data_IF_365262282071
#
_entry.id   IF_365262282071
#
_cell.length_a   1.000
_cell.length_b   1.000
_cell.length_c   1.000
_cell.angle_alpha   90.00
_cell.angle_beta   90.00
_cell.angle_gamma   90.00
#
_symmetry.space_group_name_H-M   'P 1'
#
loop_
_entity.id
_entity.type
_entity.pdbx_description
1 polymer ?
#
# COMPACT_ATOMS: atom_id res chain seq x y z
N UNK A 1 -43.22 -48.56 -3.36
CA UNK A 1 -42.56 -48.39 -4.52
C UNK A 1 -42.57 -46.98 -4.48
N UNK A 2 -40.89 -46.01 -4.67
CA UNK A 2 -40.82 -44.58 -5.16
C UNK A 2 -41.16 -43.40 -4.26
N UNK A 3 -40.61 -43.03 -3.10
CA UNK A 3 -39.13 -41.93 -3.57
C UNK A 3 -39.62 -40.98 -4.56
N UNK A 4 -39.66 -40.11 -3.60
CA UNK A 4 -39.58 -38.43 -4.15
C UNK A 4 -38.04 -37.24 -3.33
N UNK A 5 -37.69 -36.77 -3.10
CA UNK A 5 -36.05 -36.36 -3.08
C UNK A 5 -36.79 -34.85 -2.31
N UNK A 6 -36.42 -34.52 -0.76
CA UNK A 6 -36.15 -33.19 -0.50
C UNK A 6 -34.88 -32.89 -0.58
N UNK A 7 -34.39 -32.17 -1.94
CA UNK A 7 -33.36 -31.09 -2.08
C UNK A 7 -33.25 -30.24 -1.15
N UNK A 8 -32.25 -30.27 -0.70
CA UNK A 8 -32.38 -29.18 0.84
C UNK A 8 -30.28 -28.83 -0.30
N UNK A 9 -30.50 -27.28 -0.58
CA UNK A 9 -29.57 -26.43 -1.20
C UNK A 9 -28.33 -26.22 0.37
N UNK A 10 -27.74 -26.63 0.31
CA UNK A 10 -26.68 -26.10 0.92
C UNK A 10 -25.47 -24.96 0.90
N UNK A 11 -25.94 -23.68 0.33
CA UNK A 11 -25.28 -22.59 0.04
C UNK A 11 -24.53 -22.30 1.47
N UNK A 12 -23.09 -22.82 1.17
CA UNK A 12 -22.22 -22.21 2.48
C UNK A 12 -21.25 -21.58 1.55
N UNK A 13 -21.43 -20.15 0.94
CA UNK A 13 -20.75 -19.54 0.08
C UNK A 13 -20.68 -17.74 0.95
N UNK A 14 -20.72 -17.57 2.23
CA UNK A 14 -21.47 -16.32 2.81
C UNK A 14 -20.61 -15.98 3.68
N UNK A 15 -19.23 -16.37 4.05
CA UNK A 15 -18.00 -16.08 5.20
C UNK A 15 -16.72 -15.40 4.81
N UNK A 16 -16.59 -15.26 3.27
CA UNK A 16 -15.19 -14.83 3.38
C UNK A 16 -15.18 -13.58 2.50
N UNK A 17 -16.44 -12.92 2.24
CA UNK A 17 -16.36 -11.45 1.78
C UNK A 17 -15.90 -11.03 2.77
N UNK A 18 -16.35 -10.98 4.06
CA UNK A 18 -16.35 -9.61 5.02
C UNK A 18 -15.07 -9.22 5.99
N UNK A 19 -13.74 -10.20 5.42
CA UNK A 19 -12.91 -9.98 6.12
C UNK A 19 -11.50 -8.83 5.37
N UNK A 20 -11.40 -8.95 3.92
CA UNK A 20 -11.22 -8.35 2.89
C UNK A 20 -11.64 -6.76 3.05
N UNK A 21 -12.79 -6.39 3.42
CA UNK A 21 -12.83 -4.67 3.19
C UNK A 21 -11.99 -3.95 4.60
N UNK A 22 -11.65 -4.75 5.50
CA UNK A 22 -10.86 -3.62 6.57
C UNK A 22 -9.09 -3.78 6.57
N UNK A 23 -8.63 -4.68 5.14
CA UNK A 23 -7.09 -5.17 5.28
C UNK A 23 -6.97 -3.50 4.11
N UNK A 24 -7.72 -3.22 3.53
CA UNK A 24 -7.48 -2.08 2.23
C UNK A 24 -7.85 -1.10 2.69
N UNK A 25 -8.46 -0.53 4.21
CA UNK A 25 -8.28 0.89 5.03
C UNK A 25 -7.19 1.04 5.61
N UNK A 26 -6.13 0.12 6.03
CA UNK A 26 -4.91 -0.07 6.48
C UNK A 26 -3.91 0.72 5.96
N UNK A 27 -3.92 0.34 4.16
CA UNK A 27 -2.99 0.58 3.44
C UNK A 27 -3.09 2.02 2.85
N UNK A 28 -3.87 3.03 3.16
CA UNK A 28 -4.70 3.98 2.75
C UNK A 28 -4.70 5.44 3.53
N UNK A 29 -4.15 4.75 5.22
CA UNK A 29 -4.53 6.05 6.08
C UNK A 29 -3.56 6.52 6.63
N UNK A 30 -2.04 6.29 6.00
CA UNK A 30 -0.59 6.98 6.54
C UNK A 30 -0.12 8.11 5.60
N UNK A 31 -1.32 9.08 5.36
CA UNK A 31 -1.43 10.28 4.59
C UNK A 31 -1.65 11.45 5.49
N UNK A 32 -1.69 11.39 6.91
CA UNK A 32 -2.46 12.09 7.33
C UNK A 32 -1.71 12.67 9.32
N UNK A 33 -0.08 12.82 9.01
CA UNK A 33 0.03 13.37 10.50
C UNK A 33 1.63 13.70 10.28
N UNK A 34 1.69 15.16 10.34
CA UNK A 34 3.20 15.80 10.53
C UNK A 34 3.19 16.68 9.09
N UNK A 35 2.13 18.04 8.95
CA UNK A 35 2.95 18.93 8.28
C UNK A 35 3.76 19.35 9.02
N UNK A 36 5.09 19.67 8.61
CA UNK A 36 6.22 20.74 9.48
C UNK A 36 6.99 20.90 8.24
N UNK A 37 6.31 22.00 7.47
CA UNK A 37 7.25 22.53 6.71
C UNK A 37 9.12 22.40 6.57
N UNK A 38 9.01 21.63 5.12
CA UNK A 38 10.25 21.83 4.82
C UNK A 38 10.03 22.66 3.21
N UNK A 39 10.83 23.71 3.50
CA UNK A 39 10.94 24.39 2.09
C UNK A 39 11.83 23.52 1.52
N UNK A 40 11.13 23.34 0.23
CA UNK A 40 11.89 23.66 -1.14
C UNK A 40 11.04 24.02 -2.32
N UNK A 41 12.18 25.04 -2.45
CA UNK A 41 11.83 26.08 -3.59
C UNK A 41 11.21 25.34 -5.07
N UNK A 42 9.97 26.28 -4.76
CA UNK A 42 9.10 26.40 -5.88
C UNK A 42 9.96 26.59 -7.25
N UNK A 43 10.02 26.04 -8.58
CA UNK A 43 10.16 25.99 -9.64
C UNK A 43 9.93 27.77 -10.65
N UNK A 44 10.67 28.70 -10.71
CA UNK A 44 10.21 29.60 -10.98
C UNK A 44 9.56 30.23 -12.32
N UNK A 45 8.43 29.75 -12.11
CA UNK A 45 7.53 30.27 -13.33
C UNK A 45 5.18 29.66 -13.06
N UNK A 46 4.81 29.72 -11.74
CA UNK A 46 4.15 29.47 -11.07
C UNK A 46 3.65 31.01 -10.56
N UNK A 47 2.26 31.24 -11.54
CA UNK A 47 1.50 32.22 -10.90
C UNK A 47 1.11 31.47 -9.82
N UNK A 48 0.49 32.78 -8.41
CA UNK A 48 0.05 31.72 -7.44
C UNK A 48 -1.28 30.80 -7.65
N UNK A 49 -1.25 29.66 -7.34
CA UNK A 49 -2.41 28.54 -7.59
C UNK A 49 -3.22 28.94 -6.52
N UNK A 50 -4.34 29.34 -7.21
CA UNK A 50 -5.38 29.73 -6.00
C UNK A 50 -6.40 28.63 -6.60
N UNK A 51 -7.65 28.48 -5.81
CA UNK A 51 -8.79 28.15 -5.82
C UNK A 51 -9.81 29.14 -5.44
N UNK A 52 -10.61 29.22 -6.81
CA UNK A 52 -11.81 30.32 -6.65
C UNK A 52 -12.56 29.78 -5.41
N UNK A 53 -13.27 30.59 -4.96
CA UNK A 53 -14.15 30.59 -3.83
C UNK A 53 -15.57 29.16 -3.79
N UNK A 54 -15.96 29.47 -5.34
CA UNK A 54 -17.08 28.46 -6.06
C UNK A 54 -16.76 27.05 -5.90
N UNK A 55 -14.78 26.37 -6.11
CA UNK A 55 -14.16 25.38 -6.72
C UNK A 55 -13.85 24.84 -4.57
N UNK A 56 -13.21 26.23 -4.26
CA UNK A 56 -13.26 25.58 -2.63
C UNK A 56 -14.28 25.32 -1.98
N UNK A 57 -15.40 25.99 -2.12
CA UNK A 57 -16.82 25.48 -1.68
C UNK A 57 -17.31 23.90 -2.03
N UNK A 58 -17.07 23.38 -3.27
CA UNK A 58 -17.53 22.17 -3.61
C UNK A 58 -16.46 21.12 -3.68
N UNK A 59 -15.36 21.55 -3.09
CA UNK A 59 -14.38 20.64 -2.60
C UNK A 59 -14.39 20.17 -1.08
N UNK A 60 -14.53 21.36 -0.13
CA UNK A 60 -14.62 21.00 1.46
C UNK A 60 -15.96 20.44 1.40
N UNK A 61 -17.11 20.44 0.56
CA UNK A 61 -18.58 19.92 0.71
C UNK A 61 -17.80 18.28 0.16
N UNK A 62 -17.42 18.23 -0.87
CA UNK A 62 -16.97 16.90 -1.08
C UNK A 62 -16.04 15.88 0.06
N UNK A 63 -15.20 16.85 0.54
CA UNK A 63 -14.68 16.25 1.67
C UNK A 63 -15.75 15.59 2.93
N UNK A 64 -16.35 16.44 3.62
CA UNK A 64 -17.38 16.24 4.06
C UNK A 64 -18.32 15.16 3.88
N UNK A 65 -18.57 14.92 2.35
CA UNK A 65 -19.34 13.69 2.54
C UNK A 65 -18.73 12.34 2.71
N UNK A 66 -17.15 12.50 1.86
CA UNK A 66 -16.19 11.25 1.93
C UNK A 66 -15.86 11.09 3.62
N UNK A 67 -15.82 12.34 4.46
CA UNK A 67 -15.48 11.73 5.91
C UNK A 67 -17.12 11.04 6.32
N UNK A 68 -17.91 11.52 6.12
CA UNK A 68 -19.67 10.51 6.59
C UNK A 68 -19.26 9.28 5.69
N UNK A 69 -18.43 9.20 5.17
CA UNK A 69 -18.51 7.54 4.08
C UNK A 69 -19.74 7.66 3.05
N UNK A 70 -20.08 9.03 2.74
CA UNK A 70 -20.77 9.35 1.21
C UNK A 70 -20.31 9.05 -0.15
N UNK A 71 -19.34 8.43 -0.02
CA UNK A 71 -18.61 8.37 -1.61
C UNK A 71 -19.33 8.62 -2.55
N UNK A 72 -20.33 8.13 -2.89
CA UNK A 72 -21.02 8.20 -3.87
C UNK A 72 -22.03 9.27 -4.29
N UNK A 73 -22.21 10.32 -3.75
CA UNK A 73 -22.79 11.62 -3.46
C UNK A 73 -21.48 12.27 -3.56
N UNK A 74 -20.75 12.02 -3.03
CA UNK A 74 -19.34 13.12 -3.37
C UNK A 74 -18.71 13.09 -4.87
N UNK A 75 -18.49 11.88 -5.57
CA UNK A 75 -18.53 11.59 -6.67
C UNK A 75 -19.95 12.34 -7.57
N UNK A 76 -20.38 12.74 -7.15
CA UNK A 76 -22.13 13.36 -7.91
C UNK A 76 -21.47 15.07 -7.96
N UNK A 77 -20.77 15.51 -6.75
CA UNK A 77 -20.70 16.52 -6.27
C UNK A 77 -19.49 16.94 -6.81
N UNK A 78 -18.24 16.07 -6.77
CA UNK A 78 -17.14 16.52 -7.85
C UNK A 78 -17.43 16.17 -9.10
N UNK A 79 -17.97 15.41 -9.88
CA UNK A 79 -18.47 15.74 -11.37
C UNK A 79 -19.13 16.65 -12.11
N UNK A 80 -20.12 17.26 -10.87
CA UNK A 80 -20.89 18.54 -11.12
C UNK A 80 -20.08 19.75 -11.34
N UNK A 81 -19.11 19.88 -10.13
CA UNK A 81 -17.95 20.89 -10.05
C UNK A 81 -16.95 21.00 -11.00
N UNK A 82 -16.80 20.05 -11.49
CA UNK A 82 -15.77 19.80 -12.82
C UNK A 82 -15.93 20.50 -14.16
N UNK A 83 -17.75 20.58 -14.03
CA UNK A 83 -18.43 21.20 -15.54
C UNK A 83 -18.93 22.46 -15.01
N UNK A 84 -18.67 23.35 -14.12
CA UNK A 84 -19.71 24.25 -13.09
C UNK A 84 -18.17 25.53 -12.82
N UNK A 85 -17.38 25.13 -12.01
CA UNK A 85 -17.20 25.60 -10.90
C UNK A 85 -15.43 26.01 -10.68
N UNK A 86 -14.97 24.74 -11.06
CA UNK A 86 -13.33 24.18 -11.09
C UNK A 86 -12.83 24.39 -12.53
N UNK A 87 -12.67 25.49 -12.95
CA UNK A 87 -12.29 25.67 -14.73
C UNK A 87 -10.64 25.72 -14.86
N UNK A 88 -10.21 26.29 -13.57
CA UNK A 88 -8.42 26.82 -14.06
C UNK A 88 -7.73 25.00 -14.04
N UNK A 89 -6.75 24.62 -14.90
CA UNK A 89 -5.84 23.88 -14.53
C UNK A 89 -5.37 23.03 -13.29
N UNK A 90 -5.12 24.07 -11.97
CA UNK A 90 -5.40 23.75 -10.87
C UNK A 90 -6.11 23.42 -10.09
N UNK A 91 -7.55 23.90 -10.63
CA UNK A 91 -8.39 23.47 -9.64
C UNK A 91 -9.06 22.12 -10.02
N UNK A 92 -9.00 21.68 -11.59
CA UNK A 92 -8.47 20.77 -12.25
C UNK A 92 -8.50 19.24 -11.61
N UNK A 93 -7.05 19.73 -11.05
CA UNK A 93 -6.16 18.74 -10.89
C UNK A 93 -6.36 18.69 -8.92
N UNK A 94 -6.95 19.70 -8.52
CA UNK A 94 -7.60 18.89 -6.89
C UNK A 94 -8.74 18.55 -7.21
N UNK A 95 -9.53 18.94 -7.79
CA UNK A 95 -10.50 17.82 -8.01
C UNK A 95 -10.49 16.76 -8.50
N UNK A 96 -9.35 16.26 -9.52
CA UNK A 96 -9.48 15.18 -9.89
C UNK A 96 -8.55 14.11 -8.80
N UNK A 97 -7.93 14.86 -8.00
CA UNK A 97 -7.07 14.25 -7.29
C UNK A 97 -8.47 13.30 -5.99
N UNK A 98 -9.21 14.32 -5.60
CA UNK A 98 -10.24 13.95 -4.76
C UNK A 98 -11.53 12.68 -5.43
N UNK A 99 -11.83 12.98 -6.70
CA UNK A 99 -12.03 11.81 -7.51
C UNK A 99 -11.71 10.57 -7.21
N UNK A 100 -10.01 10.87 -7.94
CA UNK A 100 -9.42 9.44 -7.55
C UNK A 100 -9.32 8.60 -6.51
N UNK A 101 -9.40 9.56 -5.12
CA UNK A 101 -9.42 8.73 -3.80
C UNK A 101 -11.29 8.10 -3.87
N UNK A 102 -12.25 9.05 -4.51
CA UNK A 102 -13.36 8.67 -4.62
C UNK A 102 -13.48 7.29 -5.05
N UNK A 103 -12.85 7.21 -6.46
CA UNK A 103 -13.04 5.94 -7.08
C UNK A 103 -12.84 4.71 -6.61
N UNK A 104 -11.17 5.00 -6.11
CA UNK A 104 -10.89 3.92 -5.24
C UNK A 104 -11.35 3.54 -4.16
N UNK A 105 -11.93 4.61 -3.19
CA UNK A 105 -12.90 4.08 -2.15
C UNK A 105 -14.06 2.72 -2.74
N UNK A 106 -14.84 3.15 -3.46
CA UNK A 106 -15.49 2.46 -4.33
C UNK A 106 -15.13 1.58 -5.14
N UNK A 107 -13.86 1.12 -5.28
CA UNK A 107 -13.49 -0.41 -6.25
C UNK A 107 -13.16 0.37 -7.46
N UNK A 108 -13.67 1.31 -7.90
CA UNK A 108 -13.90 1.74 -9.53
C UNK A 108 -12.49 1.74 -10.18
N UNK A 109 -11.83 0.59 -10.29
CA UNK A 109 -10.36 0.60 -10.10
C UNK A 109 -9.61 1.27 -11.18
N UNK A 110 -10.99 0.90 -12.46
CA UNK A 110 -10.62 1.30 -14.04
C UNK A 110 -10.29 2.78 -13.89
N UNK A 111 -11.21 3.40 -13.15
CA UNK A 111 -11.37 4.86 -13.12
C UNK A 111 -10.65 5.98 -11.87
N UNK A 112 -10.10 4.34 -11.27
CA UNK A 112 -8.98 5.45 -10.19
C UNK A 112 -8.01 5.68 -10.73
N UNK A 113 -7.56 4.61 -11.91
CA UNK A 113 -5.89 4.61 -12.09
C UNK A 113 -5.90 5.87 -12.99
N UNK A 114 -6.93 5.83 -13.97
CA UNK A 114 -7.09 6.46 -15.29
C UNK A 114 -6.47 7.81 -14.34
N UNK A 115 -7.33 8.49 -12.76
CA UNK A 115 -7.39 9.52 -12.49
C UNK A 115 -6.16 9.95 -11.89
N UNK A 116 -5.67 8.69 -11.46
CA UNK A 116 -4.05 9.00 -10.70
C UNK A 116 -2.96 9.27 -11.91
N UNK A 117 -3.07 8.36 -12.96
CA UNK A 117 -2.09 8.61 -13.85
C UNK A 117 -1.76 9.95 -14.26
N UNK A 118 -3.38 10.62 -14.66
CA UNK A 118 -3.45 12.00 -14.77
C UNK A 118 -2.63 13.00 -13.41
N UNK A 119 -3.09 12.56 -12.28
CA UNK A 119 -2.11 13.46 -11.17
C UNK A 119 -0.78 13.04 -11.10
N UNK A 120 0.03 11.84 -11.31
CA UNK A 120 1.09 11.71 -11.67
C UNK A 120 2.13 12.60 -12.88
N UNK A 121 1.35 12.30 -14.18
CA UNK A 121 1.54 13.41 -15.40
C UNK A 121 1.16 15.15 -15.13
N UNK A 122 0.59 15.28 -13.42
CA UNK A 122 0.30 16.99 -13.78
C UNK A 122 1.47 17.92 -13.30
N UNK A 123 1.41 19.12 -13.82
CA UNK A 123 2.11 20.40 -13.81
C UNK A 123 1.77 21.22 -12.76
N UNK A 124 0.77 20.73 -12.31
CA UNK A 124 0.22 22.04 -10.61
C UNK A 124 0.25 21.32 -9.74
N UNK A 125 0.27 20.06 -9.76
CA UNK A 125 0.53 19.65 -8.22
C UNK A 125 2.10 19.47 -8.09
N UNK A 126 2.21 19.42 -6.85
CA UNK A 126 3.48 19.42 -6.14
C UNK A 126 4.07 17.99 -6.32
N UNK A 127 5.65 17.87 -5.70
CA UNK A 127 5.99 16.51 -6.01
C UNK A 127 5.34 15.76 -4.65
N UNK A 128 4.95 16.22 -3.69
CA UNK A 128 4.80 15.26 -2.21
C UNK A 128 3.35 14.66 -2.86
N UNK A 129 2.40 15.48 -3.42
CA UNK A 129 1.06 14.83 -4.44
C UNK A 129 1.03 13.76 -4.86
N UNK A 130 2.31 14.62 -6.01
CA UNK A 130 2.54 13.06 -7.41
C UNK A 130 3.08 11.79 -6.83
N UNK A 131 3.81 12.12 -5.69
CA UNK A 131 4.54 10.91 -4.97
C UNK A 131 3.16 10.12 -4.45
N UNK A 132 2.34 10.39 -3.64
CA UNK A 132 1.41 9.65 -3.31
C UNK A 132 0.60 9.34 -3.83
N UNK A 133 0.09 9.76 -5.05
CA UNK A 133 -0.63 9.42 -6.41
C UNK A 133 0.22 8.18 -6.84
N UNK A 134 1.47 7.97 -6.89
CA UNK A 134 2.64 7.05 -7.39
C UNK A 134 2.25 6.04 -6.59
N UNK A 135 2.01 6.23 -5.21
CA UNK A 135 1.86 5.52 -3.89
C UNK A 135 0.38 4.37 -4.23
N UNK A 136 -0.57 5.61 -4.56
CA UNK A 136 -1.78 4.34 -4.55
C UNK A 136 -2.32 3.91 -5.74
N UNK A 137 -1.25 4.15 -7.09
CA UNK A 137 -1.47 3.63 -8.14
C UNK A 137 -1.12 2.00 -8.62
N UNK A 138 0.59 2.25 -7.49
CA UNK A 138 0.94 0.82 -7.26
C UNK A 138 -0.35 -0.06 -6.55
N UNK A 139 -0.11 0.63 -5.68
CA UNK A 139 -1.30 -0.43 -4.39
C UNK A 139 -2.60 -0.99 -5.13
N UNK A 140 -3.48 0.15 -5.99
CA UNK A 140 -4.24 -0.56 -6.98
C UNK A 140 -3.63 -1.81 -8.02
N UNK A 141 -2.84 -1.68 -8.44
CA UNK A 141 -2.31 -2.26 -9.44
C UNK A 141 -1.29 -4.09 -8.70
N UNK A 142 -1.08 -3.54 -7.29
CA UNK A 142 -0.85 -4.89 -6.65
C UNK A 142 -2.33 -5.68 -6.39
N UNK A 143 -2.96 -4.93 -6.07
CA UNK A 143 -4.48 -5.19 -5.51
C UNK A 143 -5.58 -6.02 -6.77
N UNK A 144 -5.00 -5.46 -8.01
CA UNK A 144 -5.57 -6.08 -8.98
C UNK A 144 -4.60 -6.95 -9.67
N UNK A 145 -3.66 -7.63 -8.95
CA UNK A 145 -2.76 -8.46 -9.31
C UNK A 145 -2.17 -8.30 -10.78
N UNK A 146 -2.17 -7.27 -10.75
CA UNK A 146 -0.99 -6.44 -11.89
C UNK A 146 0.14 -6.07 -11.33
N UNK A 147 1.18 -7.06 -10.93
CA UNK A 147 2.58 -6.94 -10.18
C UNK A 147 3.34 -6.76 -10.74
N UNK A 148 3.32 -6.78 -12.59
CA UNK A 148 4.31 -5.93 -13.33
C UNK A 148 4.56 -4.58 -13.09
N UNK A 149 3.37 -4.11 -13.28
CA UNK A 149 3.40 -2.65 -13.42
C UNK A 149 3.93 -1.91 -11.73
N UNK A 150 3.06 -2.90 -11.00
CA UNK A 150 4.06 -1.91 -9.92
C UNK A 150 5.73 -2.05 -9.53
N UNK A 151 6.19 -3.26 -10.35
CA UNK A 151 7.46 -3.51 -10.29
C UNK A 151 8.09 -2.45 -11.69
N UNK A 152 7.48 -1.82 -12.58
CA UNK A 152 8.06 -1.25 -13.78
C UNK A 152 7.90 -0.12 -13.43
N UNK A 153 6.72 0.48 -12.69
CA UNK A 153 6.83 1.94 -12.14
C UNK A 153 7.18 2.25 -11.07
N UNK A 154 8.03 1.40 -10.02
CA UNK A 154 8.20 1.69 -9.17
C UNK A 154 10.27 1.41 -9.32
N UNK A 155 10.65 0.77 -10.04
CA UNK A 155 11.87 0.38 -10.22
C UNK A 155 12.31 0.85 -11.34
N UNK A 156 11.84 1.85 -12.49
CA UNK A 156 12.38 2.52 -13.67
C UNK A 156 12.94 3.75 -12.97
N UNK A 157 13.30 4.52 -13.70
CA UNK A 157 13.94 5.79 -14.00
C UNK A 157 13.29 7.02 -13.21
N UNK A 158 12.60 6.94 -13.88
CA UNK A 158 10.81 7.88 -13.07
C UNK A 158 10.71 7.62 -11.96
N UNK A 159 10.47 6.67 -10.77
CA UNK A 159 10.10 6.13 -9.81
C UNK A 159 11.49 7.23 -8.62
N UNK A 160 12.65 7.47 -9.06
CA UNK A 160 13.90 8.55 -8.81
C UNK A 160 14.13 9.28 -8.14
N UNK A 161 12.68 10.21 -9.42
CA UNK A 161 12.69 11.42 -8.94
C UNK A 161 11.12 11.94 -7.55
N UNK A 162 10.60 10.56 -7.33
CA UNK A 162 9.65 10.71 -6.61
C UNK A 162 10.21 9.98 -5.27
N UNK A 163 9.37 10.79 -4.27
CA UNK A 163 9.40 9.96 -2.94
C UNK A 163 9.01 9.16 -2.85
N UNK A 164 9.96 8.03 -3.20
CA UNK A 164 9.95 6.27 -2.82
C UNK A 164 10.28 5.99 -1.53
N UNK A 165 9.67 5.31 -0.84
CA UNK A 165 9.89 4.85 0.67
C UNK A 165 10.08 3.27 1.04
N UNK A 166 10.37 3.07 1.82
CA UNK A 166 10.96 1.66 2.43
C UNK A 166 8.93 0.75 2.17
N UNK A 167 8.21 1.28 2.18
CA UNK A 167 6.98 1.02 2.36
C UNK A 167 6.71 0.49 0.55
N UNK A 168 6.90 1.21 -0.56
CA UNK A 168 6.83 0.78 -1.84
C UNK A 168 7.89 -0.41 -1.89
N UNK A 169 9.23 -0.31 -1.37
CA UNK A 169 10.43 -1.60 -2.09
C UNK A 169 9.52 -2.13 -1.12
N UNK A 170 9.27 -2.46 -0.31
CA UNK A 170 8.59 -3.83 0.21
C UNK A 170 6.93 -4.24 -0.98
N UNK A 171 6.72 -3.53 -1.12
CA UNK A 171 5.40 -3.41 -2.25
C UNK A 171 5.84 -4.22 -3.50
N UNK A 172 7.10 -3.44 -4.09
CA UNK A 172 7.79 -4.13 -5.05
C UNK A 172 8.41 -5.65 -4.72
N UNK A 173 8.86 -5.54 -3.56
CA UNK A 173 9.27 -7.16 -2.84
C UNK A 173 8.28 -8.14 -3.39
N UNK A 174 7.24 -7.28 -2.67
CA UNK A 174 5.94 -8.34 -2.73
C UNK A 174 5.47 -9.12 -4.01
N UNK A 175 5.52 -8.13 -4.66
CA UNK A 175 4.97 -8.41 -6.19
C UNK A 175 6.12 -9.01 -7.46
N UNK A 176 7.66 -8.95 -7.20
CA UNK A 176 8.34 -10.19 -7.79
C UNK A 176 8.14 -11.24 -6.65
N UNK A 177 7.49 -11.42 -5.51
CA UNK A 177 7.43 -12.97 -4.92
C UNK A 177 6.43 -12.94 -5.75
N UNK A 178 5.10 -12.82 -5.72
CA UNK A 178 3.61 -13.06 -6.49
C UNK A 178 4.28 -13.51 -7.84
N UNK A 179 5.69 -13.16 -8.88
CA UNK A 179 6.01 -13.80 -10.19
C UNK A 179 6.98 -14.59 -9.81
N UNK A 180 7.50 -15.30 -8.85
CA UNK A 180 7.93 -16.69 -8.18
C UNK A 180 9.42 -15.72 -8.45
N UNK A 181 9.83 -14.70 -8.21
CA UNK A 181 10.85 -13.49 -8.05
C UNK A 181 11.77 -13.81 -6.42
N UNK A 182 11.28 -14.90 -6.23
CA UNK A 182 11.91 -15.01 -4.41
C UNK A 182 12.98 -14.32 -3.95
N UNK A 183 14.41 -14.65 -5.19
CA UNK A 183 15.40 -13.89 -5.17
C UNK A 183 15.42 -12.58 -4.79
N UNK A 184 15.01 -11.98 -6.17
CA UNK A 184 14.83 -10.59 -6.08
C UNK A 184 13.85 -10.04 -4.64
N UNK A 185 12.99 -10.53 -4.56
CA UNK A 185 12.15 -10.20 -3.43
C UNK A 185 13.01 -10.12 -2.10
N UNK A 186 13.79 -11.22 -1.55
CA UNK A 186 14.93 -11.43 -0.47
C UNK A 186 15.96 -10.61 -0.84
N UNK A 187 16.13 -10.09 -1.63
CA UNK A 187 17.69 -8.83 -1.81
C UNK A 187 17.07 -7.72 -1.74
N UNK A 188 16.06 -7.12 -2.05
CA UNK A 188 15.03 -5.78 -1.64
C UNK A 188 14.77 -5.83 0.20
N UNK A 189 14.16 -7.26 0.49
CA UNK A 189 14.09 -6.92 1.95
C UNK A 189 15.61 -7.28 2.70
N UNK A 190 16.43 -7.63 2.09
CA UNK A 190 18.14 -7.83 3.35
C UNK A 190 18.34 -6.12 2.86
N UNK A 191 18.02 -5.06 2.00
CA UNK A 191 18.93 -4.12 1.76
C UNK A 191 18.03 -3.28 2.88
N UNK A 192 16.45 -3.21 2.78
CA UNK A 192 16.30 -2.87 3.96
C UNK A 192 15.98 -2.73 5.24
N UNK A 193 16.80 -4.13 5.51
CA UNK A 193 16.16 -4.85 7.17
C UNK A 193 17.79 -4.28 7.22
N UNK A 194 19.13 -4.29 6.55
CA UNK A 194 20.47 -3.85 7.21
C UNK A 194 20.28 -2.57 6.66
N UNK A 195 19.77 -1.97 6.16
CA UNK A 195 19.96 -0.25 6.10
C UNK A 195 19.02 -0.02 8.04
N UNK A 196 18.01 -0.61 7.88
CA UNK A 196 17.41 -0.37 9.52
C UNK A 196 17.78 -0.89 10.63
N UNK A 197 18.80 -1.96 10.72
CA UNK A 197 19.77 -2.17 11.34
C UNK A 197 20.93 -1.53 11.98
N UNK A 198 21.70 -0.63 10.70
CA UNK A 198 22.60 0.11 11.08
C UNK A 198 21.94 1.58 11.52
N UNK A 199 20.78 1.77 11.23
CA UNK A 199 20.07 2.96 11.61
C UNK A 199 19.55 2.70 13.04
N UNK A 200 19.85 1.71 13.76
CA UNK A 200 19.27 1.21 14.79
C UNK A 200 17.93 1.52 15.32
N UNK A 201 16.78 1.11 14.05
CA UNK A 201 15.57 1.23 13.49
C UNK A 201 14.98 0.31 13.74
N UNK A 202 13.53 -0.01 14.81
CA UNK A 202 12.79 -0.95 14.63
C UNK A 202 11.98 -1.35 13.09
N UNK A 203 12.40 -2.31 12.68
CA UNK A 203 11.46 -3.20 11.17
C UNK A 203 10.57 -3.59 11.68
N UNK A 204 9.33 -2.99 10.86
CA UNK A 204 8.10 -3.11 11.39
C UNK A 204 8.05 -5.07 11.20
N UNK A 205 7.15 -5.59 12.52
CA UNK A 205 6.80 -7.48 12.37
C UNK A 205 6.31 -7.56 11.32
N UNK A 206 5.54 -7.18 10.52
CA UNK A 206 4.91 -7.54 9.74
C UNK A 206 5.94 -7.66 7.92
N UNK A 207 7.20 -6.65 7.83
CA UNK A 207 8.27 -6.93 7.18
C UNK A 207 9.34 -7.92 7.59
N UNK A 208 9.70 -8.02 9.03
CA UNK A 208 10.63 -9.32 9.37
C UNK A 208 9.64 -9.97 9.09
N UNK A 209 8.15 -10.55 9.22
CA UNK A 209 7.50 -11.86 8.97
C UNK A 209 7.48 -11.90 7.41
N UNK A 210 7.01 -11.31 6.44
CA UNK A 210 7.51 -11.16 4.83
C UNK A 210 8.81 -12.14 4.62
N UNK A 211 10.01 -11.27 5.20
CA UNK A 211 11.29 -11.40 4.86
C UNK A 211 11.64 -13.22 5.82
N UNK A 212 11.28 -13.29 6.76
CA UNK A 212 11.15 -14.80 7.43
C UNK A 212 10.89 -15.71 6.66
N UNK A 213 9.44 -15.74 5.71
CA UNK A 213 8.95 -16.30 4.68
C UNK A 213 9.49 -16.77 3.78
N UNK A 214 10.29 -15.71 3.28
CA UNK A 214 11.14 -15.76 2.01
C UNK A 214 12.18 -16.84 1.96
N UNK A 215 12.86 -16.57 3.20
CA UNK A 215 13.69 -16.99 3.69
C UNK A 215 13.67 -18.78 3.67
N UNK A 216 12.23 -18.99 3.83
CA UNK A 216 11.66 -20.54 4.55
C UNK A 216 11.91 -21.29 2.85
N UNK A 217 11.00 -20.40 2.18
CA UNK A 217 11.27 -20.65 0.55
C UNK A 217 11.87 -21.19 -0.16
N UNK A 218 13.15 -20.43 0.35
CA UNK A 218 14.96 -20.66 -0.13
C UNK A 218 15.48 -21.22 0.57
N UNK A 219 15.20 -22.32 1.78
CA UNK A 219 15.23 -23.27 2.54
C UNK A 219 16.35 -22.72 2.93
N UNK A 220 16.78 -21.03 3.10
CA UNK A 220 18.06 -20.21 4.26
C UNK A 220 17.28 -20.50 5.16
N UNK A 221 17.68 -21.48 6.42
CA UNK A 221 17.07 -21.99 7.20
C UNK A 221 17.96 -21.06 8.92
N UNK A 222 19.32 -20.71 8.67
CA UNK A 222 20.14 -19.72 9.15
C UNK A 222 19.08 -18.59 8.97
N UNK A 223 19.33 -17.71 8.33
CA UNK A 223 18.95 -16.72 7.69
C UNK A 223 17.57 -16.75 8.46
N UNK A 224 16.90 -17.09 8.35
CA UNK A 224 15.40 -17.70 8.97
C UNK A 224 15.60 -17.35 10.43
N UNK A 225 16.23 -17.99 11.06
CA UNK A 225 16.50 -18.05 12.37
C UNK A 225 17.13 -16.83 13.19
N UNK A 226 17.87 -15.98 12.33
CA UNK A 226 18.48 -14.48 12.48
C UNK A 226 17.25 -13.60 12.38
N UNK A 227 16.12 -13.81 11.61
CA UNK A 227 15.12 -13.20 11.35
C UNK A 227 14.37 -13.34 12.50
N UNK A 228 14.09 -14.93 12.76
CA UNK A 228 12.78 -14.92 13.66
C UNK A 228 13.91 -14.51 15.85
N UNK A 229 15.11 -14.67 15.32
CA UNK A 229 15.12 -14.11 16.43
C UNK A 229 15.42 -12.34 16.86
N UNK A 230 15.43 -11.59 15.48
CA UNK A 230 14.71 -9.81 15.80
C UNK A 230 13.72 -9.88 16.26
N UNK A 231 12.58 -10.67 15.83
CA UNK A 231 10.74 -10.86 15.55
C UNK A 231 10.49 -11.09 17.37
N UNK A 232 11.39 -12.44 17.42
CA UNK A 232 11.42 -12.51 19.10
C UNK A 232 12.26 -11.37 20.30
N UNK A 233 13.01 -10.70 19.79
CA UNK A 233 13.62 -9.62 20.54
C UNK A 233 12.20 -8.72 20.54
N UNK A 234 12.24 -7.99 19.33
CA UNK A 234 11.33 -6.92 19.28
C UNK A 234 9.32 -6.92 19.40
N UNK A 235 8.94 -8.00 19.42
CA UNK A 235 7.69 -8.38 19.33
C UNK A 235 7.64 -10.14 19.93
N UNK A 236 7.88 -10.20 21.26
CA UNK A 236 7.78 -11.46 21.74
C UNK A 236 6.30 -11.85 21.70
N UNK A 237 5.93 -13.10 21.03
CA UNK A 237 4.63 -13.80 20.94
C UNK A 237 4.41 -15.18 21.24
N UNK A 238 3.54 -16.26 21.49
CA UNK A 238 4.12 -17.33 21.34
C UNK A 238 3.56 -18.20 19.96
N UNK A 239 3.13 -17.36 19.27
CA UNK A 239 3.11 -17.02 17.53
C UNK A 239 4.40 -17.28 16.85
N UNK A 240 5.53 -16.43 17.51
CA UNK A 240 6.90 -16.24 17.07
C UNK A 240 7.83 -17.36 17.85
N UNK A 241 7.70 -17.72 19.19
CA UNK A 241 7.91 -18.54 19.30
C UNK A 241 7.98 -19.66 19.24
N UNK A 242 6.88 -20.29 18.59
CA UNK A 242 6.24 -21.46 17.79
C UNK A 242 6.63 -21.75 16.57
N UNK A 243 6.86 -20.01 15.76
CA UNK A 243 7.68 -19.95 14.52
C UNK A 243 9.08 -20.50 14.06
N UNK A 244 10.00 -20.21 15.42
CA UNK A 244 11.35 -19.76 15.58
C UNK A 244 11.93 -21.55 16.11
N UNK A 245 10.88 -21.85 16.93
CA UNK A 245 10.89 -23.60 16.44
C UNK A 245 10.66 -24.59 15.84
N UNK A 246 9.67 -24.23 14.69
CA UNK A 246 9.91 -24.85 13.53
C UNK A 246 11.21 -24.54 12.50
N UNK A 247 11.40 -23.36 12.28
CA UNK A 247 13.15 -23.34 11.78
C UNK A 247 13.83 -24.17 12.28
N UNK A 248 14.15 -24.24 13.99
CA UNK A 248 14.53 -24.72 14.17
C UNK A 248 15.02 -26.13 14.13
N UNK A 249 13.44 -26.96 14.37
CA UNK A 249 13.74 -28.25 13.31
C UNK A 249 13.12 -28.69 12.12
N UNK A 250 13.23 -27.49 11.27
CA UNK A 250 13.17 -28.11 9.68
C UNK A 250 14.68 -27.62 9.33
N UNK A 251 15.34 -26.78 9.69
CA UNK A 251 16.77 -26.95 9.51
C UNK A 251 18.02 -27.51 10.16
N UNK A 252 17.12 -28.59 11.18
CA UNK A 252 18.30 -29.08 11.75
C UNK A 252 19.24 -27.94 13.06
N UNK A 253 18.75 -27.09 13.43
CA UNK A 253 19.73 -26.06 13.76
C UNK A 253 19.09 -26.60 15.42
N UNK A 254 18.84 -27.55 15.66
CA UNK A 254 18.50 -27.67 17.37
C UNK A 254 19.78 -27.35 17.96
N UNK A 255 20.86 -27.07 18.01
CA UNK A 255 22.05 -26.77 19.03
C UNK A 255 22.04 -25.28 18.89
N UNK A 256 21.85 -24.37 17.92
CA UNK A 256 21.31 -22.96 18.07
C UNK A 256 20.52 -22.52 18.85
N UNK A 257 19.13 -23.35 18.72
CA UNK A 257 18.09 -22.45 19.33
C UNK A 257 18.26 -23.15 20.86
N UNK A 258 19.12 -23.80 21.87
CA UNK A 258 18.96 -24.12 22.68
C UNK A 258 19.75 -23.64 23.39
N UNK A 259 20.42 -22.48 22.78
CA UNK A 259 20.99 -21.16 24.02
C UNK A 259 20.55 -19.96 24.25
N UNK A 260 19.06 -19.69 23.43
CA UNK A 260 18.23 -19.12 23.68
C UNK A 260 16.88 -19.78 24.31
N UNK A 261 17.13 -19.25 25.28
CA UNK A 261 16.66 -19.30 26.49
C UNK A 261 15.22 -18.34 26.83
N UNK A 262 14.06 -18.68 25.87
CA UNK A 262 13.05 -18.00 26.21
C UNK A 262 11.83 -18.66 27.14
#
# INVERSE_FOLDING_TARGET
>A
MIKFMSIRSNNKAGSVAFLMSCLVMAFLTSACTNLTTANRATPPDQQPQTLGTACQRALDQSHELIRLQRVVEAEHDLLTAAKQSCSSGYEADQLLRLLAYTFSHQQKYPRAIEAYEKIVASKYLDLVTRSEAVYTLAQIHYLQGDYQRVITQLVDAKARELLVDDGLQVLVARSYYHQAETAKAQAIMDAIIEQAVAGDQVIKEAWLIFSWHLYLDTQSFEQALLIGDQLMAHYPSDQHRYRLRQVCQRGELLSLCRSVKH
#
